data_IF_567445796775
#
_entry.id   IF_567445796775
#
_cell.length_a   1.000
_cell.length_b   1.000
_cell.length_c   1.000
_cell.angle_alpha   90.00
_cell.angle_beta   90.00
_cell.angle_gamma   90.00
#
_symmetry.space_group_name_H-M   'P 1'
#
loop_
_entity.id
_entity.type
_entity.pdbx_description
1 polymer ?
#
# COMPACT_ATOMS: atom_id res chain seq x y z
N UNK A 1 -18.27 -14.31 -30.57
CA UNK A 1 -18.08 -12.84 -30.99
C UNK A 1 -17.07 -11.99 -30.31
N UNK A 2 -16.05 -11.54 -31.24
CA UNK A 2 -14.98 -10.51 -31.31
C UNK A 2 -15.36 -9.37 -30.60
N UNK A 3 -15.31 -9.18 -29.02
CA UNK A 3 -14.87 -7.56 -28.47
C UNK A 3 -13.88 -6.66 -29.49
N UNK A 4 -14.87 -5.88 -30.41
CA UNK A 4 -14.23 -4.77 -31.09
C UNK A 4 -13.84 -3.72 -29.74
N UNK A 5 -12.28 -3.52 -29.63
CA UNK A 5 -12.12 -2.40 -28.80
C UNK A 5 -12.19 -0.82 -29.77
N UNK A 6 -13.78 -0.35 -29.13
CA UNK A 6 -14.49 0.80 -29.29
C UNK A 6 -13.06 2.17 -28.77
N UNK A 7 -12.29 2.70 -29.47
CA UNK A 7 -11.92 3.63 -29.11
C UNK A 7 -12.66 4.67 -28.44
N UNK A 8 -12.62 3.87 -27.18
CA UNK A 8 -13.05 5.02 -25.71
C UNK A 8 -12.84 6.30 -26.18
N UNK A 9 -13.33 7.39 -26.01
CA UNK A 9 -12.57 8.54 -26.09
C UNK A 9 -12.37 9.23 -24.30
N UNK A 10 -11.29 8.84 -23.89
CA UNK A 10 -10.93 8.79 -22.21
C UNK A 10 -11.17 10.89 -22.20
N UNK A 11 -11.73 10.53 -20.98
CA UNK A 11 -11.20 12.20 -20.60
C UNK A 11 -10.03 12.64 -19.66
N UNK A 12 -9.13 13.34 -20.09
CA UNK A 12 -7.98 13.14 -19.54
C UNK A 12 -7.90 14.80 -18.34
N UNK A 13 -7.85 14.35 -17.18
CA UNK A 13 -7.55 15.18 -16.56
C UNK A 13 -6.34 16.52 -17.37
N UNK A 14 -6.29 17.59 -17.12
CA UNK A 14 -5.28 18.46 -17.49
C UNK A 14 -4.39 18.88 -16.66
N UNK A 15 -4.57 18.64 -15.23
CA UNK A 15 -3.37 18.88 -14.32
C UNK A 15 -3.19 17.48 -13.68
N UNK A 16 -2.78 16.82 -14.02
CA UNK A 16 -2.93 15.29 -13.13
C UNK A 16 -2.61 13.94 -14.34
N UNK A 17 -3.05 14.32 -16.09
CA UNK A 17 -2.50 13.37 -16.90
C UNK A 17 -3.79 12.46 -16.64
N UNK A 18 -4.66 12.01 -15.19
CA UNK A 18 -5.57 10.86 -15.47
C UNK A 18 -6.37 10.81 -16.44
N UNK A 19 -6.75 9.18 -16.67
CA UNK A 19 -7.97 9.37 -17.91
C UNK A 19 -8.75 9.04 -17.30
N UNK A 20 -10.15 9.25 -17.75
CA UNK A 20 -11.48 8.67 -17.37
C UNK A 20 -12.48 8.66 -18.34
N UNK A 21 -12.74 7.07 -18.26
CA UNK A 21 -14.17 6.63 -19.18
C UNK A 21 -15.24 7.88 -19.03
N UNK A 22 -15.51 9.02 -18.45
CA UNK A 22 -16.41 9.29 -18.64
C UNK A 22 -16.59 10.70 -17.88
N UNK A 23 -17.19 11.99 -18.56
CA UNK A 23 -16.48 13.37 -18.16
C UNK A 23 -17.81 13.58 -16.60
N UNK A 24 -18.17 12.73 -16.33
CA UNK A 24 -19.17 13.12 -15.10
C UNK A 24 -17.83 12.47 -14.03
N UNK A 25 -17.16 11.44 -14.45
CA UNK A 25 -16.27 10.92 -13.23
C UNK A 25 -14.51 11.92 -13.46
N UNK A 26 -14.58 12.39 -14.63
CA UNK A 26 -13.30 13.79 -14.86
C UNK A 26 -13.96 14.84 -14.08
N UNK A 27 -15.07 15.51 -14.14
CA UNK A 27 -15.29 16.24 -13.18
C UNK A 27 -15.78 16.11 -11.51
N UNK A 28 -16.11 15.00 -11.42
CA UNK A 28 -15.89 14.42 -9.99
C UNK A 28 -14.44 14.69 -9.35
N UNK A 29 -13.73 14.18 -10.17
CA UNK A 29 -12.36 14.01 -9.74
C UNK A 29 -11.69 15.90 -10.18
N UNK A 30 -11.88 16.46 -10.46
CA UNK A 30 -11.87 17.65 -10.36
C UNK A 30 -11.35 18.51 -9.26
N UNK A 31 -13.34 18.03 -8.05
CA UNK A 31 -12.33 18.75 -6.91
C UNK A 31 -11.73 18.17 -6.18
N UNK A 32 -10.51 17.01 -6.19
CA UNK A 32 -9.55 16.81 -5.63
C UNK A 32 -8.27 17.96 -5.86
N UNK A 33 -8.44 18.64 -6.91
CA UNK A 33 -7.60 19.86 -7.32
C UNK A 33 -8.27 20.74 -6.82
N UNK A 34 -9.39 21.62 -7.46
CA UNK A 34 -10.16 22.83 -6.98
C UNK A 34 -10.62 22.76 -5.68
N UNK A 35 -10.45 21.69 -4.42
CA UNK A 35 -11.03 21.65 -3.27
C UNK A 35 -12.20 22.03 -3.22
N UNK A 36 -13.39 22.30 -4.53
CA UNK A 36 -14.65 22.99 -4.15
C UNK A 36 -15.52 21.62 -3.80
N UNK A 37 -16.56 21.60 -2.42
CA UNK A 37 -16.94 20.86 -1.58
C UNK A 37 -18.25 21.49 -1.64
N UNK A 38 -19.30 21.05 -2.77
CA UNK A 38 -20.72 21.54 -3.38
C UNK A 38 -22.24 21.14 -2.24
N UNK A 39 -21.47 19.96 -1.70
CA UNK A 39 -22.17 19.34 -1.17
C UNK A 39 -22.19 19.41 0.86
N UNK A 40 -23.44 20.42 1.26
CA UNK A 40 -23.20 20.97 2.96
C UNK A 40 -24.54 19.40 3.28
N UNK A 41 -23.95 19.33 4.56
CA UNK A 41 -24.88 18.73 5.26
C UNK A 41 -25.72 19.97 6.50
N UNK A 42 -26.64 19.77 6.04
CA UNK A 42 -27.61 21.10 7.24
C UNK A 42 -27.14 20.63 8.51
N UNK A 43 -26.91 19.51 8.71
CA UNK A 43 -26.85 19.15 10.59
C UNK A 43 -25.86 19.71 11.29
N UNK A 44 -24.78 19.74 10.45
CA UNK A 44 -23.46 20.45 11.11
C UNK A 44 -22.29 20.73 10.43
N UNK A 45 -23.11 21.07 9.31
CA UNK A 45 -22.54 21.81 7.96
C UNK A 45 -21.09 21.83 7.08
N UNK A 46 -20.88 20.43 7.66
CA UNK A 46 -19.96 19.31 7.30
C UNK A 46 -20.34 19.52 5.59
N UNK A 47 -18.78 19.78 4.66
CA UNK A 47 -18.84 20.10 3.31
C UNK A 47 -18.45 18.76 2.49
N UNK A 48 -18.89 18.24 1.70
CA UNK A 48 -18.52 17.12 0.55
C UNK A 48 -18.32 17.11 -0.68
N UNK A 49 -17.25 17.10 -1.83
CA UNK A 49 -16.91 17.06 -3.10
C UNK A 49 -17.92 16.07 -3.83
N UNK A 50 -18.60 15.26 -3.02
CA UNK A 50 -19.83 14.20 -3.43
C UNK A 50 -21.00 13.99 -2.89
N UNK A 51 -22.05 13.95 -3.58
CA UNK A 51 -23.28 13.58 -3.18
C UNK A 51 -23.47 12.56 -2.36
N UNK A 52 -22.65 11.67 -3.16
CA UNK A 52 -23.10 10.33 -2.25
C UNK A 52 -22.21 10.20 -1.01
N UNK A 53 -20.70 11.03 -0.91
CA UNK A 53 -20.69 11.37 0.52
C UNK A 53 -21.45 11.92 1.36
N UNK A 54 -22.00 12.97 0.79
CA UNK A 54 -22.94 13.24 1.70
C UNK A 54 -24.10 12.83 1.94
N UNK A 55 -24.88 11.67 1.65
CA UNK A 55 -25.88 10.91 1.88
C UNK A 55 -25.50 10.00 2.11
N UNK A 56 -23.88 9.72 2.38
CA UNK A 56 -23.90 8.46 3.14
C UNK A 56 -23.21 9.35 4.93
N UNK A 57 -23.03 10.22 4.96
CA UNK A 57 -22.49 10.87 5.98
C UNK A 57 -24.01 11.33 6.88
N UNK A 58 -24.82 11.69 6.37
CA UNK A 58 -26.66 11.84 6.99
C UNK A 58 -26.95 10.33 7.85
N UNK A 59 -25.99 9.29 7.26
CA UNK A 59 -26.40 8.32 8.25
C UNK A 59 -25.87 8.49 9.62
N UNK A 60 -25.11 9.07 9.73
CA UNK A 60 -24.46 9.12 11.38
C UNK A 60 -25.13 10.23 11.85
N UNK A 61 -26.00 10.98 11.47
CA UNK A 61 -27.09 11.28 11.92
C UNK A 61 -28.37 10.59 12.31
N UNK A 62 -28.94 10.32 11.54
CA UNK A 62 -29.92 9.20 11.47
C UNK A 62 -29.57 7.86 12.28
N UNK A 63 -28.68 7.71 12.59
CA UNK A 63 -27.99 6.21 13.07
C UNK A 63 -28.31 4.94 11.99
N UNK A 64 -29.15 5.65 10.92
CA UNK A 64 -28.97 3.86 9.69
C UNK A 64 -28.03 3.48 9.48
N UNK A 65 -28.23 1.90 9.99
CA UNK A 65 -26.86 1.15 9.61
C UNK A 65 -27.35 -0.07 8.62
N UNK A 66 -27.67 -0.14 7.34
CA UNK A 66 -28.49 -0.45 6.56
C UNK A 66 -27.09 -1.84 6.40
N UNK A 67 -26.14 -2.52 6.91
CA UNK A 67 -25.40 -3.41 6.62
C UNK A 67 -25.06 -4.13 7.59
N UNK A 68 -25.51 -5.38 7.38
CA UNK A 68 -25.79 -6.80 8.31
C UNK A 68 -24.36 -7.44 8.45
N UNK A 69 -23.56 -7.49 9.57
CA UNK A 69 -22.82 -9.03 9.27
C UNK A 69 -23.78 -10.27 9.73
N UNK A 70 -23.86 -11.12 8.62
CA UNK A 70 -24.57 -12.48 9.11
C UNK A 70 -23.56 -13.39 9.98
N UNK A 71 -22.42 -12.85 10.49
CA UNK A 71 -21.78 -13.96 11.22
C UNK A 71 -22.41 -13.95 12.43
N UNK A 72 -22.46 -12.01 12.96
CA UNK A 72 -22.45 -11.79 14.29
C UNK A 72 -23.60 -10.82 14.79
N UNK A 73 -24.10 -10.71 13.69
CA UNK A 73 -25.59 -9.40 13.78
C UNK A 73 -25.20 -8.20 13.83
N UNK A 74 -23.56 -7.79 13.71
CA UNK A 74 -23.04 -6.69 13.94
C UNK A 74 -24.06 -5.61 12.66
N UNK A 75 -23.81 -4.54 12.81
CA UNK A 75 -25.09 -3.66 11.83
C UNK A 75 -23.55 -2.26 11.54
N UNK A 76 -23.58 -1.59 10.42
CA UNK A 76 -22.67 -0.85 9.72
C UNK A 76 -23.42 0.20 8.97
N UNK A 77 -23.18 1.40 8.99
CA UNK A 77 -24.17 2.21 7.97
C UNK A 77 -23.25 2.71 6.89
N UNK A 78 -22.48 1.65 6.60
CA UNK A 78 -21.47 1.63 4.99
C UNK A 78 -21.06 -0.27 4.54
N UNK A 79 -21.34 -0.02 3.28
CA UNK A 79 -20.65 -1.89 2.78
C UNK A 79 -19.34 -1.53 3.04
N UNK A 80 -18.49 -0.84 3.29
CA UNK A 80 -16.89 -0.76 2.77
C UNK A 80 -16.63 -1.01 4.30
N UNK A 81 -17.59 -0.34 5.54
CA UNK A 81 -17.39 -1.07 6.93
C UNK A 81 -17.26 -2.65 7.36
N UNK A 82 -18.64 -2.82 6.69
CA UNK A 82 -18.81 -3.86 6.63
C UNK A 82 -17.85 -5.37 6.09
N UNK A 83 -17.70 -5.03 4.87
CA UNK A 83 -16.24 -5.90 4.19
C UNK A 83 -15.67 -5.53 4.71
N UNK A 84 -14.70 -4.91 5.18
CA UNK A 84 -13.65 -4.34 6.23
C UNK A 84 -13.89 -5.57 7.47
N UNK A 85 -15.12 -5.56 7.73
CA UNK A 85 -15.05 -6.02 9.47
C UNK A 85 -15.71 -7.62 9.05
N UNK A 86 -16.01 -8.02 7.69
CA UNK A 86 -16.01 -9.61 7.39
C UNK A 86 -14.62 -10.37 7.47
N UNK A 87 -13.84 -9.35 6.49
CA UNK A 87 -12.02 -10.02 6.46
C UNK A 87 -11.44 -9.94 7.99
N UNK A 88 -11.64 -9.38 8.71
CA UNK A 88 -11.65 -9.59 10.41
C UNK A 88 -11.76 -11.40 11.06
N UNK A 89 -13.09 -11.63 10.58
CA UNK A 89 -13.60 -12.85 10.52
C UNK A 89 -13.04 -14.21 10.36
N UNK A 90 -12.32 -13.51 9.13
CA UNK A 90 -11.85 -14.27 8.09
C UNK A 90 -10.14 -14.56 8.70
N UNK A 91 -9.74 -13.87 9.42
CA UNK A 91 -8.11 -13.54 10.19
C UNK A 91 -7.48 -13.23 8.58
N UNK A 92 -7.98 -12.25 7.63
CA UNK A 92 -7.38 -11.81 7.03
C UNK A 92 -6.64 -11.11 6.92
N UNK A 93 -4.78 -11.21 7.11
CA UNK A 93 -3.81 -10.13 7.41
C UNK A 93 -3.32 -10.08 6.49
N UNK A 94 -2.64 -8.38 6.25
CA UNK A 94 -1.26 -7.68 5.44
C UNK A 94 0.00 -8.06 6.58
N UNK A 95 0.67 -9.41 5.50
CA UNK A 95 2.22 -9.24 5.93
C UNK A 95 2.96 -8.16 5.48
N UNK A 96 3.76 -7.59 6.31
CA UNK A 96 5.28 -6.99 5.69
C UNK A 96 6.47 -7.79 5.38
N UNK A 97 6.69 -8.04 3.74
CA UNK A 97 7.63 -8.78 4.08
C UNK A 97 8.80 -8.92 3.49
N UNK A 98 9.13 -7.59 4.90
CA UNK A 98 10.64 -7.23 5.06
C UNK A 98 10.87 -7.84 6.74
N UNK A 99 9.64 -7.55 7.78
CA UNK A 99 9.73 -7.45 9.06
C UNK A 99 8.94 -8.73 9.35
N UNK A 100 8.11 -9.19 8.61
CA UNK A 100 7.22 -10.53 8.99
C UNK A 100 5.91 -9.64 9.73
N UNK A 101 6.24 -7.95 10.02
CA UNK A 101 4.55 -7.76 11.20
C UNK A 101 3.17 -7.87 10.03
N UNK A 102 2.60 -8.27 10.79
CA UNK A 102 1.06 -8.05 10.33
C UNK A 102 0.37 -7.42 10.51
N UNK A 103 -0.26 -6.66 9.44
CA UNK A 103 -1.57 -5.77 9.99
C UNK A 103 -2.69 -5.83 9.34
N UNK A 104 -3.73 -5.56 10.16
CA UNK A 104 -5.32 -5.90 9.42
C UNK A 104 -5.67 -4.74 8.38
N UNK A 105 -5.04 -3.66 7.97
CA UNK A 105 -5.48 -2.65 6.78
C UNK A 105 -4.20 -3.05 5.41
N UNK A 106 -4.42 -2.73 4.37
CA UNK A 106 -3.67 -2.12 3.78
C UNK A 106 -3.17 -1.12 3.68
N UNK A 107 -3.47 -0.16 4.18
CA UNK A 107 -2.84 1.29 4.12
C UNK A 107 -1.89 1.87 5.63
N UNK A 108 -2.25 1.06 6.29
CA UNK A 108 -1.56 0.44 7.45
C UNK A 108 -0.25 0.22 7.24
N UNK A 109 -0.20 -1.31 6.36
CA UNK A 109 0.96 -1.89 5.86
C UNK A 109 1.60 -0.83 4.78
N UNK A 110 1.03 0.19 4.12
CA UNK A 110 1.73 0.94 3.15
C UNK A 110 2.24 2.21 3.89
N UNK A 111 1.81 2.74 5.02
CA UNK A 111 2.18 3.32 6.05
C UNK A 111 3.20 3.09 6.48
N UNK A 112 3.55 1.67 7.33
CA UNK A 112 4.68 0.90 7.54
C UNK A 112 5.96 0.73 6.84
N UNK A 113 5.17 0.68 5.74
CA UNK A 113 6.16 0.71 4.47
C UNK A 113 7.39 1.93 4.48
N UNK A 114 6.63 2.89 4.85
CA UNK A 114 7.43 4.14 4.68
C UNK A 114 8.62 4.22 5.55
N UNK A 115 8.49 3.65 6.56
CA UNK A 115 9.92 3.65 7.73
C UNK A 115 10.76 2.89 7.29
N UNK A 116 10.41 1.64 6.13
CA UNK A 116 11.24 0.83 5.79
C UNK A 116 12.33 1.79 4.47
N UNK A 117 12.05 3.09 3.97
CA UNK A 117 12.43 3.67 2.93
C UNK A 117 13.35 4.43 3.86
N UNK A 118 13.29 4.91 5.07
CA UNK A 118 14.10 5.61 6.01
C UNK A 118 15.10 5.17 6.45
N UNK A 119 15.11 3.72 6.44
CA UNK A 119 16.54 3.05 6.28
C UNK A 119 17.18 2.54 5.10
N UNK A 120 16.79 3.16 4.16
CA UNK A 120 17.90 2.83 2.86
C UNK A 120 19.23 3.76 3.20
N UNK A 121 19.63 4.32 4.45
CA UNK A 121 20.93 4.68 4.87
C UNK A 121 20.99 2.81 5.53
N UNK A 122 21.95 2.29 4.68
CA UNK A 122 22.42 1.18 5.42
C UNK A 122 22.03 1.10 6.98
N UNK A 123 22.36 0.45 7.87
CA UNK A 123 22.44 0.38 9.42
C UNK A 123 24.12 -0.86 8.95
N UNK A 124 25.02 -0.53 9.00
CA UNK A 124 26.81 -1.72 9.34
C UNK A 124 25.90 -2.58 10.25
N UNK A 125 26.07 -3.80 9.73
CA UNK A 125 25.97 -5.23 10.29
C UNK A 125 26.98 -5.67 10.31
N UNK A 126 28.08 -5.32 11.28
CA UNK A 126 29.20 -6.20 11.90
C UNK A 126 28.33 -7.68 11.72
N UNK A 127 28.99 -8.75 11.05
CA UNK A 127 29.79 -9.95 11.25
C UNK A 127 29.98 -10.45 10.14
N UNK A 128 30.41 -10.65 8.71
CA UNK A 128 30.66 -11.32 7.82
C UNK A 128 31.75 -11.04 7.05
N UNK A 129 32.68 -10.43 7.15
CA UNK A 129 33.75 -10.24 6.01
C UNK A 129 34.91 -10.70 6.34
N UNK A 130 35.07 -11.46 7.27
CA UNK A 130 36.14 -12.26 8.19
C UNK A 130 36.76 -13.66 6.96
N UNK A 131 35.32 -14.08 6.61
CA UNK A 131 35.04 -15.25 6.04
C UNK A 131 36.01 -15.03 4.31
N UNK A 132 35.98 -13.90 3.75
CA UNK A 132 36.58 -13.73 2.61
C UNK A 132 37.71 -13.39 2.52
N UNK A 133 38.43 -13.23 3.17
CA UNK A 133 39.72 -12.92 3.57
C UNK A 133 41.07 -14.30 4.36
N UNK A 134 40.57 -14.98 4.43
CA UNK A 134 40.95 -16.05 5.01
C UNK A 134 41.35 -17.16 3.28
N UNK A 135 40.56 -16.94 2.30
CA UNK A 135 40.63 -17.95 1.22
C UNK A 135 41.83 -17.71 0.25
N UNK A 136 42.43 -16.02 0.69
CA UNK A 136 43.48 -15.57 -0.30
C UNK A 136 44.73 -16.09 0.46
N UNK A 137 44.76 -16.07 1.79
CA UNK A 137 45.71 -16.54 2.69
C UNK A 137 46.58 -18.03 2.27
N UNK A 138 45.32 -18.68 2.15
CA UNK A 138 45.91 -20.17 2.31
C UNK A 138 46.72 -20.31 0.91
N UNK A 139 46.71 -19.87 -0.25
CA UNK A 139 47.09 -19.77 -1.13
C UNK A 139 48.73 -19.68 -1.78
N UNK A 140 48.90 -18.88 -0.27
CA UNK A 140 50.53 -18.07 -0.63
C UNK A 140 51.25 -18.93 0.74
N UNK A 141 50.36 -19.74 1.14
CA UNK A 141 51.99 -20.99 2.22
C UNK A 141 52.04 -22.29 1.50
N UNK A 142 50.97 -22.61 0.56
CA UNK A 142 51.58 -23.60 -0.12
C UNK A 142 52.39 -23.56 -1.35
N UNK A 143 52.65 -22.35 -1.94
CA UNK A 143 53.78 -21.80 -2.76
C UNK A 143 54.93 -21.40 -2.06
N UNK A 144 54.71 -21.38 -0.73
CA UNK A 144 56.53 -21.19 -0.09
C UNK A 144 57.07 -22.43 0.32
N UNK A 145 56.34 -23.76 0.77
CA UNK A 145 56.31 -25.27 1.13
C UNK A 145 57.14 -25.85 -0.64
N UNK A 146 56.89 -25.52 -1.43
CA UNK A 146 57.86 -26.14 -3.15
C UNK A 146 58.95 -24.92 -2.96
N UNK A 147 59.35 -24.02 -2.65
CA UNK A 147 60.27 -23.20 -3.07
C UNK A 147 61.35 -23.48 -1.83
N UNK A 148 61.09 -23.84 -0.67
CA UNK A 148 62.12 -23.97 0.53
C UNK A 148 63.02 -25.27 0.31
N UNK A 149 62.32 -26.66 -0.50
CA UNK A 149 62.55 -27.40 -1.21
C UNK A 149 63.88 -27.64 -2.26
N UNK A 150 63.92 -26.75 -2.67
CA UNK A 150 64.75 -26.67 -4.00
C UNK A 150 65.79 -25.58 -3.46
N UNK A 151 65.92 -25.28 -2.22
CA UNK A 151 67.70 -24.45 -2.37
C UNK A 151 68.29 -25.32 -1.06
N UNK A 152 68.07 -26.87 -0.65
CA UNK A 152 68.49 -26.89 0.38
C UNK A 152 69.53 -28.72 -0.59
N UNK A 153 69.92 -28.62 -1.99
CA UNK A 153 71.27 -29.82 -2.02
C UNK A 153 71.54 -29.01 -2.96
#
# INVERSE_FOLDING_TARGET
>A
MPHEDTGEKNYTCKTCDKQFRHASTLRCHMTIHTGEKNYICMVCDKQFGHASSLKCHVRVHTGEKNYICEVCNKTFNQHSNLHRHKLAHENVRFECKQCGKNFTRKYNLKDHMKMHRSSNEKPYSTVSSLASSIADIIDTEIFIQEIIAFTSV
#
